data_IF_831826784909
#
_entry.id   IF_831826784909
#
_cell.length_a   1.000
_cell.length_b   1.000
_cell.length_c   1.000
_cell.angle_alpha   90.00
_cell.angle_beta   90.00
_cell.angle_gamma   90.00
#
_symmetry.space_group_name_H-M   'P 1'
#
loop_
_entity.id
_entity.type
_entity.pdbx_description
1 polymer ?
#
# COMPACT_ATOMS: atom_id res chain seq x y z
N UNK A 1 -2.70 -6.92 -16.72
CA UNK A 1 -3.46 -6.22 -17.80
C UNK A 1 -3.59 -7.39 -19.06
N UNK A 2 -2.42 -8.14 -18.60
CA UNK A 2 -2.46 -9.71 -20.07
C UNK A 2 -3.92 -10.66 -19.45
N UNK A 3 -3.78 -10.95 -18.15
CA UNK A 3 -5.32 -11.79 -17.53
C UNK A 3 -6.45 -11.32 -17.88
N UNK A 4 -6.74 -9.97 -17.84
CA UNK A 4 -7.92 -9.00 -17.88
C UNK A 4 -8.36 -9.23 -19.61
N UNK A 5 -6.64 -8.87 -20.53
CA UNK A 5 -7.21 -9.15 -21.69
C UNK A 5 -7.55 -10.54 -22.26
N UNK A 6 -7.04 -11.46 -22.32
CA UNK A 6 -7.48 -13.05 -22.46
C UNK A 6 -8.91 -13.31 -21.53
N UNK A 7 -9.56 -12.76 -20.75
CA UNK A 7 -10.45 -13.30 -19.98
C UNK A 7 -11.62 -12.57 -20.90
N UNK A 8 -11.57 -11.02 -21.29
CA UNK A 8 -12.07 -10.34 -22.07
C UNK A 8 -12.70 -11.55 -23.66
N UNK A 9 -11.50 -11.32 -24.02
CA UNK A 9 -11.88 -12.08 -25.48
C UNK A 9 -12.03 -13.61 -24.89
N UNK A 10 -12.09 -13.99 -24.22
CA UNK A 10 -13.23 -14.97 -23.78
C UNK A 10 -14.59 -14.86 -22.85
N UNK A 11 -14.88 -13.58 -23.37
CA UNK A 11 -16.50 -13.27 -22.94
C UNK A 11 -16.82 -12.48 -21.67
N UNK A 12 -15.67 -12.70 -20.94
CA UNK A 12 -15.60 -12.49 -19.07
C UNK A 12 -15.08 -10.96 -19.03
N UNK A 13 -16.23 -9.53 -18.46
CA UNK A 13 -15.58 -8.83 -17.97
C UNK A 13 -15.07 -8.70 -16.75
N UNK A 14 -14.22 -7.62 -17.22
CA UNK A 14 -12.86 -7.74 -15.72
C UNK A 14 -12.84 -6.22 -15.29
N UNK A 15 -12.74 -5.98 -14.10
CA UNK A 15 -11.92 -4.78 -13.21
C UNK A 15 -11.08 -5.08 -12.57
N UNK A 16 -9.97 -4.12 -12.63
CA UNK A 16 -9.33 -4.05 -11.99
C UNK A 16 -8.65 -3.18 -11.06
N UNK A 17 -8.42 -3.77 -9.72
CA UNK A 17 -8.51 -2.97 -8.52
C UNK A 17 -6.90 -2.96 -7.88
N UNK A 18 -6.23 -1.98 -7.97
CA UNK A 18 -4.74 -1.36 -7.34
C UNK A 18 -4.30 -1.17 -6.23
N UNK A 19 -3.14 -2.47 -5.69
CA UNK A 19 -3.07 -2.44 -4.30
C UNK A 19 -1.54 -1.96 -4.34
N UNK A 20 -1.78 -0.67 -4.65
CA UNK A 20 -0.27 0.07 -4.87
C UNK A 20 -0.47 1.30 -4.18
N UNK A 21 0.26 1.52 -2.76
CA UNK A 21 0.01 3.06 -2.20
C UNK A 21 0.47 4.50 -3.53
N UNK A 22 0.98 3.94 -3.90
CA UNK A 22 1.47 5.44 -4.43
C UNK A 22 0.81 5.44 -5.68
N UNK A 23 0.51 4.33 -6.91
CA UNK A 23 -0.70 4.78 -8.12
C UNK A 23 -1.99 5.17 -7.72
N UNK A 24 -2.05 5.79 -6.25
CA UNK A 24 -3.43 5.95 -5.86
C UNK A 24 -3.25 7.77 -6.33
N UNK A 25 -2.21 8.52 -6.29
CA UNK A 25 -2.28 9.64 -6.19
C UNK A 25 -1.94 10.07 -8.06
N UNK A 26 -2.81 11.37 -8.09
CA UNK A 26 -2.45 11.75 -9.45
C UNK A 26 -1.36 11.86 -9.38
N UNK A 27 -1.17 12.60 -10.67
CA UNK A 27 0.00 13.38 -11.21
C UNK A 27 1.50 12.84 -10.84
N UNK A 28 1.44 11.21 -10.31
CA UNK A 28 2.74 10.51 -9.57
C UNK A 28 2.73 9.12 -11.05
N UNK A 29 2.95 9.25 -11.92
CA UNK A 29 2.63 8.13 -12.88
C UNK A 29 3.83 7.52 -13.17
N UNK A 30 4.85 8.21 -13.31
CA UNK A 30 6.55 7.47 -13.63
C UNK A 30 6.82 7.16 -12.41
N UNK A 31 6.97 7.51 -11.29
CA UNK A 31 7.26 6.70 -9.93
C UNK A 31 6.36 5.93 -9.51
N UNK A 32 5.39 5.92 -9.33
CA UNK A 32 4.31 4.62 -9.37
C UNK A 32 4.20 3.51 -10.44
N UNK A 33 5.10 3.85 -11.54
CA UNK A 33 4.55 3.03 -12.55
C UNK A 33 3.11 2.50 -13.38
N UNK A 34 2.23 3.25 -12.80
CA UNK A 34 0.74 3.76 -13.53
C UNK A 34 1.01 3.04 -14.85
N UNK A 35 -0.39 2.35 -15.07
CA UNK A 35 -0.69 1.86 -16.23
C UNK A 35 -0.78 3.27 -17.60
N UNK A 36 -0.63 2.44 -18.72
CA UNK A 36 -0.73 3.68 -19.43
C UNK A 36 -2.16 4.05 -19.50
N UNK A 37 -1.87 5.47 -20.02
CA UNK A 37 -4.01 6.23 -20.17
C UNK A 37 -4.80 5.15 -21.21
N UNK A 38 -4.17 4.59 -22.21
CA UNK A 38 -4.04 3.50 -23.19
C UNK A 38 -4.78 2.53 -22.39
N UNK A 39 -4.35 1.76 -21.65
CA UNK A 39 -4.19 0.81 -20.68
C UNK A 39 -5.83 1.13 -20.09
N UNK A 40 -5.90 2.17 -18.70
CA UNK A 40 -6.68 2.42 -18.07
C UNK A 40 -7.80 2.83 -18.59
N UNK A 41 -7.90 3.32 -20.19
CA UNK A 41 -9.04 3.65 -20.78
C UNK A 41 -9.98 1.83 -21.46
N UNK A 42 -9.10 0.97 -21.36
CA UNK A 42 -9.45 -0.13 -22.11
C UNK A 42 -10.27 -1.50 -20.86
N UNK A 43 -9.58 -1.20 -19.95
CA UNK A 43 -9.95 -1.65 -18.35
C UNK A 43 -10.92 -1.24 -17.29
N UNK A 44 -11.10 -1.00 -16.48
CA UNK A 44 -11.89 -0.48 -15.72
C UNK A 44 -10.61 -0.31 -14.05
N UNK A 45 -10.30 0.45 -14.07
CA UNK A 45 -9.20 0.22 -12.76
C UNK A 45 -9.88 1.21 -11.52
N UNK A 46 -9.59 0.52 -10.87
CA UNK A 46 -10.23 1.23 -8.77
C UNK A 46 -8.76 1.38 -8.36
N UNK A 47 -8.77 2.36 -7.43
CA UNK A 47 -7.51 3.19 -6.38
C UNK A 47 -6.67 3.20 -7.02
N UNK A 48 -6.97 3.94 -8.57
CA UNK A 48 -5.60 4.62 -9.29
C UNK A 48 -6.43 6.04 -9.57
N UNK A 49 -5.33 7.23 -9.28
CA UNK A 49 -5.32 8.66 -9.55
C UNK A 49 -6.55 8.75 -8.32
N UNK A 50 -6.74 8.56 -7.49
CA UNK A 50 -8.00 9.37 -6.79
C UNK A 50 -7.44 10.40 -5.53
N UNK A 51 -6.32 10.26 -5.42
CA UNK A 51 -6.07 11.15 -4.32
C UNK A 51 -4.97 12.53 -5.02
N UNK A 52 -5.22 13.81 -4.56
CA UNK A 52 -4.36 14.54 -4.73
C UNK A 52 -2.74 14.54 -3.79
N UNK A 53 -1.38 14.35 -4.48
CA UNK A 53 -0.14 14.21 -3.50
C UNK A 53 -0.24 14.82 -2.30
N UNK A 54 -1.08 15.97 -1.85
CA UNK A 54 -0.96 16.24 -0.52
C UNK A 54 -2.46 15.46 0.39
N UNK A 55 -2.99 14.95 -0.11
CA UNK A 55 -3.96 14.23 0.42
C UNK A 55 -3.86 12.81 1.43
N UNK A 56 -3.65 12.49 2.35
CA UNK A 56 -3.38 11.38 3.60
C UNK A 56 -4.21 9.86 3.04
N UNK A 57 -3.47 8.92 2.26
CA UNK A 57 -3.27 7.81 2.15
C UNK A 57 -4.06 7.32 3.29
N UNK A 58 -5.31 6.38 3.40
CA UNK A 58 -5.37 5.99 4.20
C UNK A 58 -5.98 4.41 3.88
N UNK A 59 -6.18 3.52 4.94
CA UNK A 59 -7.18 2.19 5.02
C UNK A 59 -8.55 2.66 4.22
N UNK A 60 -9.23 3.98 4.75
CA UNK A 60 -10.62 3.86 4.93
C UNK A 60 -10.49 4.41 3.35
N UNK A 61 -9.45 5.32 2.38
CA UNK A 61 -9.84 5.45 0.91
C UNK A 61 -9.89 4.20 -0.14
N UNK A 62 -8.67 3.11 0.65
CA UNK A 62 -8.76 2.04 -0.16
C UNK A 62 -10.46 0.95 0.38
N UNK A 63 -10.79 1.42 1.28
CA UNK A 63 -11.77 0.10 1.64
C UNK A 63 -13.06 1.06 1.05
N UNK A 64 -12.75 2.50 0.90
CA UNK A 64 -14.33 2.92 -0.05
C UNK A 64 -13.93 2.64 -1.69
N UNK A 65 -12.90 2.97 -2.26
CA UNK A 65 -12.70 2.71 -3.36
C UNK A 65 -13.11 1.32 -3.93
N UNK A 66 -12.82 -0.26 -2.94
CA UNK A 66 -12.59 -1.23 -3.23
C UNK A 66 -14.13 -1.48 -2.94
N UNK A 67 -15.43 -0.86 -1.81
CA UNK A 67 -16.66 -0.69 -2.53
C UNK A 67 -17.32 -0.12 -3.49
N UNK A 68 -16.94 0.72 -4.12
CA UNK A 68 -16.90 1.73 -5.68
C UNK A 68 -16.42 0.33 -6.39
N UNK A 69 -15.49 -0.54 -6.31
CA UNK A 69 -15.44 -1.34 -7.38
C UNK A 69 -16.26 -2.82 -7.32
N UNK A 70 -16.72 -3.33 -6.08
CA UNK A 70 -17.62 -4.02 -5.78
C UNK A 70 -19.06 -3.81 -6.55
N UNK A 71 -19.42 -2.35 -6.22
CA UNK A 71 -20.91 -1.85 -7.31
C UNK A 71 -21.00 -2.18 -8.42
N UNK A 72 -19.81 -1.42 -8.87
CA UNK A 72 -19.47 -1.47 -10.00
C UNK A 72 -19.45 -3.07 -10.94
N UNK A 73 -18.68 -4.31 -10.30
CA UNK A 73 -18.71 -5.53 -10.44
C UNK A 73 -20.31 -5.94 -10.45
N UNK A 74 -20.57 -5.97 -9.83
CA UNK A 74 -22.43 -6.45 -9.64
C UNK A 74 -23.13 -6.00 -10.64
N UNK A 75 -23.06 -4.56 -11.26
CA UNK A 75 -23.65 -3.47 -11.97
C UNK A 75 -23.33 -3.92 -13.54
N UNK A 76 -22.09 -4.42 -13.99
CA UNK A 76 -21.56 -4.91 -14.75
C UNK A 76 -21.10 -6.36 -15.10
N UNK A 77 -22.02 -7.53 -14.39
CA UNK A 77 -21.09 -8.92 -14.11
C UNK A 77 -19.73 -8.73 -14.50
N UNK A 78 -18.80 -8.62 -13.48
CA UNK A 78 -17.52 -7.95 -13.53
C UNK A 78 -17.20 -8.99 -12.89
N UNK A 79 -15.75 -10.00 -13.22
CA UNK A 79 -14.90 -10.63 -12.62
C UNK A 79 -13.97 -9.34 -12.09
N UNK A 80 -13.19 -8.75 -10.47
CA UNK A 80 -12.33 -8.26 -9.95
C UNK A 80 -10.92 -8.93 -9.26
N UNK A 81 -10.22 -8.27 -10.22
CA UNK A 81 -8.86 -8.64 -9.82
C UNK A 81 -7.82 -7.81 -9.13
N UNK A 82 -7.75 -8.10 -7.81
CA UNK A 82 -7.08 -7.12 -6.94
C UNK A 82 -5.24 -7.42 -7.52
N UNK A 83 -4.69 -6.50 -7.77
CA UNK A 83 -3.22 -6.68 -8.45
C UNK A 83 -2.43 -5.96 -7.63
N UNK A 84 -1.15 -5.79 -7.21
CA UNK A 84 -0.16 -5.08 -6.44
C UNK A 84 0.40 -5.62 -5.12
N UNK A 85 1.44 -4.78 -4.79
CA UNK A 85 2.50 -4.97 -3.79
C UNK A 85 2.19 -4.71 -2.28
N UNK A 86 1.23 -4.00 -2.31
CA UNK A 86 0.83 -3.21 -0.97
C UNK A 86 0.02 -4.62 -0.01
N UNK A 87 0.88 -5.70 0.87
CA UNK A 87 0.57 -6.77 1.52
C UNK A 87 -0.46 -6.19 2.55
N UNK A 88 -0.13 -5.13 3.22
CA UNK A 88 -0.78 -4.66 4.13
C UNK A 88 -2.41 -4.69 3.72
N UNK A 89 -2.49 -3.66 2.94
CA UNK A 89 -3.92 -3.41 2.30
C UNK A 89 -4.26 -4.19 2.35
N UNK A 90 -3.97 -5.36 1.42
CA UNK A 90 -4.48 -6.84 1.14
C UNK A 90 -5.40 -7.65 2.51
N UNK A 91 -4.48 -7.48 3.49
CA UNK A 91 -4.53 -8.39 4.70
C UNK A 91 -5.84 -7.70 5.31
N UNK A 92 -5.41 -6.22 5.34
CA UNK A 92 -6.57 -5.37 6.04
C UNK A 92 -8.13 -5.65 5.34
N UNK A 93 -8.32 -6.07 4.29
CA UNK A 93 -8.98 -6.14 3.27
C UNK A 93 -9.96 -7.98 3.64
N UNK A 94 -9.16 -8.09 3.80
CA UNK A 94 -9.37 -9.88 3.95
C UNK A 94 -10.05 -10.06 5.52
N UNK A 95 -8.74 -10.00 6.20
CA UNK A 95 -8.59 -9.91 7.90
C UNK A 95 -9.46 -9.20 9.16
N UNK A 96 -9.67 -7.61 8.29
CA UNK A 96 -10.23 -6.80 8.38
C UNK A 96 -9.59 -6.05 9.10
N UNK A 97 -10.08 -4.87 10.28
CA UNK A 97 -9.27 -3.85 10.59
C UNK A 97 -10.44 -3.53 11.92
N UNK A 98 -9.71 -3.03 13.14
CA UNK A 98 -11.01 -2.76 14.09
C UNK A 98 -11.49 -0.93 13.64
N UNK A 99 -12.48 -0.42 14.10
CA UNK A 99 -12.49 0.65 13.55
C UNK A 99 -11.49 1.60 13.94
N UNK A 100 -11.09 2.86 13.71
CA UNK A 100 -10.34 3.64 14.49
C UNK A 100 -11.39 4.65 15.62
N UNK A 101 -10.42 4.87 17.04
CA UNK A 101 -10.90 5.80 17.81
C UNK A 101 -11.40 7.25 16.97
N UNK A 102 -12.50 7.58 17.52
CA UNK A 102 -12.42 9.44 17.46
C UNK A 102 -11.56 10.09 17.53
N UNK A 103 -11.51 11.07 16.42
CA UNK A 103 -10.09 12.11 16.21
C UNK A 103 -10.04 12.49 17.59
N UNK A 104 -8.57 12.80 18.09
CA UNK A 104 -8.49 13.18 19.21
C UNK A 104 -8.38 14.93 19.96
N UNK A 105 -8.88 16.17 19.99
CA UNK A 105 -8.65 16.97 20.47
C UNK A 105 -7.71 17.68 20.70
N UNK A 106 -7.64 18.97 20.33
CA UNK A 106 -6.25 19.36 20.35
C UNK A 106 -5.58 19.15 21.34
N UNK A 107 -6.32 19.60 22.73
CA UNK A 107 -5.89 19.10 24.39
C UNK A 107 -5.30 17.74 24.86
N UNK A 108 -5.82 16.97 24.08
CA UNK A 108 -5.84 15.55 23.75
C UNK A 108 -4.47 15.22 22.98
N UNK A 109 -4.04 16.02 21.51
CA UNK A 109 -3.36 16.01 21.41
C UNK A 109 -1.65 17.00 21.70
N UNK A 110 -1.95 17.37 22.36
CA UNK A 110 -1.05 18.16 23.15
C UNK A 110 -0.37 17.02 24.34
N UNK A 111 -1.29 16.62 24.81
CA UNK A 111 -1.23 15.95 26.46
C UNK A 111 -0.29 14.47 24.71
N UNK A 112 -0.81 13.86 23.97
CA UNK A 112 0.02 12.54 23.73
C UNK A 112 1.11 13.16 22.90
N UNK A 113 1.67 14.10 22.39
CA UNK A 113 2.74 14.62 22.80
C UNK A 113 4.02 14.73 23.40
N UNK A 114 3.40 15.35 24.62
CA UNK A 114 4.00 15.41 25.95
C UNK A 114 4.43 13.42 26.07
N UNK A 115 3.40 12.91 26.34
CA UNK A 115 3.24 11.29 26.54
C UNK A 115 4.92 10.76 25.58
N UNK A 116 4.68 11.26 24.84
CA UNK A 116 5.58 10.49 23.13
C UNK A 116 6.67 11.42 23.35
N UNK A 117 7.11 12.34 23.80
CA UNK A 117 8.10 12.98 23.92
C UNK A 117 9.39 12.15 24.66
N UNK A 118 9.13 10.87 25.64
CA UNK A 118 9.90 10.31 26.19
C UNK A 118 9.47 8.62 26.04
N UNK A 119 9.76 7.97 24.62
CA UNK A 119 9.53 6.74 24.43
C UNK A 119 9.55 5.71 25.50
N UNK A 120 10.52 5.41 26.01
CA UNK A 120 11.06 4.30 26.91
C UNK A 120 9.67 4.65 28.28
N UNK A 121 10.05 6.22 28.43
CA UNK A 121 8.58 6.45 30.01
C UNK A 121 6.93 5.88 29.48
N UNK A 122 6.51 5.99 28.00
CA UNK A 122 5.69 5.89 27.13
C UNK A 122 5.50 4.35 27.33
N UNK A 123 6.62 3.46 26.76
CA UNK A 123 5.93 2.26 26.96
C UNK A 123 6.20 1.65 28.20
N UNK A 124 6.94 2.33 29.30
CA UNK A 124 6.73 1.90 30.69
C UNK A 124 5.48 1.74 31.26
N UNK A 125 4.87 3.24 31.15
CA UNK A 125 3.37 3.66 31.47
C UNK A 125 2.27 2.92 30.80
N UNK A 126 2.50 2.51 29.52
CA UNK A 126 1.73 1.44 28.78
C UNK A 126 1.41 0.05 29.65
N UNK A 127 2.95 -0.17 29.74
CA UNK A 127 3.02 -1.81 30.42
C UNK A 127 2.23 -1.88 31.65
N UNK A 128 2.44 -0.95 32.26
CA UNK A 128 1.57 -0.68 33.66
C UNK A 128 -0.30 -0.23 33.65
N UNK A 129 -0.64 -0.24 32.20
CA UNK A 129 -2.02 -0.18 31.95
C UNK A 129 -2.75 -1.50 31.32
N UNK A 130 -1.36 -1.57 30.12
CA UNK A 130 -1.96 -2.46 29.36
C UNK A 130 -0.76 -3.46 29.06
N UNK A 131 -0.34 -4.50 29.55
CA UNK A 131 0.54 -5.51 29.59
C UNK A 131 0.73 -6.02 27.77
N UNK A 132 -0.52 -6.53 27.75
CA UNK A 132 -0.69 -6.79 26.06
C UNK A 132 -0.46 -5.96 24.67
N UNK A 133 -0.96 -4.40 25.04
CA UNK A 133 -0.72 -3.87 24.41
C UNK A 133 0.62 -3.60 24.31
N UNK A 134 0.81 -3.21 25.05
CA UNK A 134 3.22 -2.91 25.81
C UNK A 134 3.76 -4.24 24.58
N UNK A 135 3.28 -5.18 24.91
CA UNK A 135 4.13 -5.71 24.15
C UNK A 135 3.83 -6.21 22.66
N UNK A 136 2.71 -5.57 22.39
CA UNK A 136 2.81 -5.15 20.72
C UNK A 136 3.31 -4.03 20.75
N UNK A 137 3.30 -3.17 20.92
CA UNK A 137 4.16 -1.80 20.77
C UNK A 137 5.28 -1.28 20.33
N UNK A 138 6.04 -1.97 19.84
CA UNK A 138 7.24 -2.27 19.60
C UNK A 138 8.04 -1.31 18.34
N UNK A 139 7.07 0.08 18.19
CA UNK A 139 7.54 0.86 17.17
C UNK A 139 6.93 1.92 18.40
N UNK A 140 7.15 3.12 17.50
CA UNK A 140 6.74 4.51 17.97
C UNK A 140 5.71 4.63 17.46
N UNK A 141 4.94 4.03 16.04
CA UNK A 141 3.79 3.93 15.60
C UNK A 141 2.18 3.15 16.42
N UNK A 142 2.90 2.15 16.64
CA UNK A 142 2.46 1.50 17.88
C UNK A 142 1.96 1.84 19.32
N UNK A 143 2.88 2.49 19.65
CA UNK A 143 3.06 2.92 20.92
C UNK A 143 2.41 4.41 20.58
N UNK A 144 2.28 4.76 19.88
CA UNK A 144 1.35 6.29 19.40
C UNK A 144 -0.28 6.03 19.34
N UNK A 145 -0.85 5.08 18.51
CA UNK A 145 -2.33 4.32 18.21
C UNK A 145 -2.34 4.18 20.00
N UNK A 146 -1.66 3.47 20.46
CA UNK A 146 -1.85 3.07 21.75
C UNK A 146 -2.58 4.12 22.67
N UNK A 147 -1.76 5.08 22.86
CA UNK A 147 -2.00 6.16 23.50
C UNK A 147 -3.50 6.98 22.91
N UNK A 148 -3.66 6.61 21.43
CA UNK A 148 -4.36 7.53 20.76
C UNK A 148 -5.42 7.01 21.41
N UNK A 149 -6.06 5.21 20.97
CA UNK A 149 -6.95 4.50 22.05
C UNK A 149 -7.32 5.31 23.63
N UNK A 150 -6.62 5.13 23.56
CA UNK A 150 -6.66 5.64 25.77
C UNK A 150 -7.03 7.17 25.75
N UNK A 151 -6.58 8.04 24.85
CA UNK A 151 -7.16 9.26 24.86
C UNK A 151 -8.58 9.22 24.32
N UNK A 152 -8.53 8.90 23.41
CA UNK A 152 -9.88 9.08 22.71
C UNK A 152 -10.94 8.35 23.48
N UNK A 153 -10.91 7.41 24.04
CA UNK A 153 -11.80 6.07 24.42
C UNK A 153 -12.27 5.97 26.07
N UNK A 154 -10.97 6.25 26.87
CA UNK A 154 -10.73 6.37 27.68
C UNK A 154 -10.58 4.95 28.04
N UNK A 155 -10.35 4.16 27.81
CA UNK A 155 -10.57 2.56 27.44
C UNK A 155 -8.99 1.97 26.97
N UNK A 156 -8.30 0.85 27.90
CA UNK A 156 -7.24 0.47 27.81
C UNK A 156 -7.26 0.09 25.85
N UNK A 157 -6.40 -0.22 25.02
CA UNK A 157 -6.02 -0.28 24.07
C UNK A 157 -6.76 -1.93 23.73
N UNK A 158 -5.97 -2.40 24.25
CA UNK A 158 -6.77 -4.46 24.70
C UNK A 158 -8.31 -4.52 24.60
N UNK A 159 -8.98 -3.46 25.43
CA UNK A 159 -10.36 -3.40 25.92
C UNK A 159 -10.98 -2.80 24.65
N UNK A 160 -10.62 -1.84 24.44
CA UNK A 160 -11.13 -1.26 23.19
C UNK A 160 -11.03 -2.34 21.59
N UNK A 161 -10.13 -3.21 21.20
CA UNK A 161 -10.15 -3.94 20.30
C UNK A 161 -11.42 -5.01 21.04
N UNK A 162 -11.26 -5.74 21.82
CA UNK A 162 -12.56 -6.76 22.12
C UNK A 162 -13.46 -6.22 22.21
N UNK A 163 -13.69 -5.06 22.27
CA UNK A 163 -14.85 -4.43 21.84
C UNK A 163 -15.35 -4.13 20.42
N UNK A 164 -14.45 -4.28 19.65
CA UNK A 164 -14.29 -3.49 18.13
C UNK A 164 -13.51 -4.56 17.62
N UNK A 165 -14.35 -6.24 17.65
CA UNK A 165 -13.23 -6.71 16.53
C UNK A 165 -13.29 -6.63 15.08
N UNK A 166 -12.37 -6.82 14.62
CA UNK A 166 -11.77 -6.76 13.17
C UNK A 166 -12.93 -6.88 12.60
N UNK A 167 -13.71 -6.62 11.02
CA UNK A 167 -14.39 -6.73 10.25
C UNK A 167 -13.23 -6.69 8.59
N UNK A 168 -13.71 -7.69 8.06
CA UNK A 168 -13.04 -8.36 7.01
C UNK A 168 -14.48 -7.48 6.17
N UNK A 169 -13.49 -7.14 4.76
CA UNK A 169 -14.18 -6.39 3.71
C UNK A 169 -14.68 -7.35 2.62
N UNK A 170 -13.75 -8.29 2.28
CA UNK A 170 -13.65 -9.52 1.09
C UNK A 170 -13.74 -10.97 2.49
N UNK A 171 -14.55 -11.44 1.76
CA UNK A 171 -14.33 -13.12 2.51
C UNK A 171 -13.31 -13.52 1.66
N UNK A 172 -12.60 -14.94 2.22
CA UNK A 172 -11.42 -15.43 1.13
C UNK A 172 -11.42 -15.41 -0.13
N UNK A 173 -10.62 -14.99 -0.25
CA UNK A 173 -10.27 -14.80 -1.53
C UNK A 173 -9.00 -15.92 -2.19
N UNK A 174 -8.77 -16.28 -2.96
CA UNK A 174 -7.75 -16.85 -3.38
C UNK A 174 -6.39 -15.72 -3.99
N UNK A 175 -5.59 -16.11 -2.88
CA UNK A 175 -3.98 -15.32 -3.11
C UNK A 175 -2.80 -15.91 -3.99
N UNK A 176 -2.76 -15.44 -4.52
CA UNK A 176 -1.37 -15.74 -5.71
C UNK A 176 -0.41 -15.09 -5.50
N UNK A 177 1.22 -15.24 -5.18
CA UNK A 177 2.11 -14.50 -5.34
C UNK A 177 3.09 -15.00 -6.60
N UNK A 178 3.93 -14.07 -7.52
CA UNK A 178 4.45 -13.67 -8.06
C UNK A 178 5.66 -14.79 -8.16
N UNK A 179 6.09 -15.57 -8.25
CA UNK A 179 7.39 -15.96 -8.35
C UNK A 179 8.75 -15.49 -9.21
N UNK A 180 9.35 -15.03 -9.30
CA UNK A 180 10.31 -14.50 -10.34
C UNK A 180 11.54 -14.87 -9.70
N UNK A 181 12.53 -15.63 -10.33
CA UNK A 181 13.69 -15.49 -9.65
C UNK A 181 14.53 -14.41 -9.54
N UNK A 182 15.54 -14.62 -8.89
CA UNK A 182 16.07 -13.37 -7.88
C UNK A 182 16.82 -12.31 -8.55
N UNK A 183 17.98 -13.18 -9.89
CA UNK A 183 18.31 -12.51 -10.91
C UNK A 183 17.71 -11.96 -12.04
N UNK A 184 16.10 -12.32 -12.12
CA UNK A 184 15.61 -12.15 -13.24
C UNK A 184 14.96 -10.87 -12.73
N UNK A 185 14.67 -10.61 -11.49
CA UNK A 185 14.03 -9.69 -10.19
C UNK A 185 14.68 -8.58 -10.80
N UNK A 186 16.12 -8.86 -9.76
CA UNK A 186 17.13 -7.59 -9.82
C UNK A 186 17.45 -6.52 -11.40
N UNK A 187 17.54 -8.03 -11.88
CA UNK A 187 17.43 -7.51 -14.15
C UNK A 187 16.32 -6.66 -14.56
N UNK A 188 14.99 -6.64 -13.64
CA UNK A 188 13.91 -6.17 -14.16
C UNK A 188 13.78 -4.76 -13.48
N UNK A 189 14.29 -4.95 -11.96
CA UNK A 189 13.95 -3.84 -11.19
C UNK A 189 15.21 -2.66 -11.57
N UNK A 190 16.21 -3.00 -12.03
CA UNK A 190 17.47 -2.44 -12.54
C UNK A 190 16.98 -1.22 -14.27
N UNK A 191 16.75 -2.25 -14.57
CA UNK A 191 16.09 -1.95 -16.34
C UNK A 191 14.64 -1.04 -16.14
N UNK A 192 14.21 -1.51 -15.40
CA UNK A 192 12.51 -0.73 -15.06
C UNK A 192 12.76 0.65 -14.20
N UNK A 193 14.25 0.75 -13.42
CA UNK A 193 14.57 2.40 -12.53
C UNK A 193 15.25 3.28 -13.63
N UNK A 194 16.31 2.86 -14.57
CA UNK A 194 16.70 3.36 -15.46
C UNK A 194 15.70 3.80 -16.89
N UNK A 195 14.51 2.92 -16.89
CA UNK A 195 13.76 3.63 -17.60
C UNK A 195 12.52 4.72 -16.87
N UNK A 196 12.80 4.63 -15.88
CA UNK A 196 11.74 5.65 -15.54
C UNK A 196 12.53 6.84 -15.19
N UNK A 197 13.96 7.05 -14.85
CA UNK A 197 15.00 7.95 -15.01
C UNK A 197 14.64 8.64 -16.56
N UNK A 198 14.95 7.93 -17.32
CA UNK A 198 14.84 8.31 -18.92
C UNK A 198 13.16 8.86 -19.57
N UNK A 199 12.47 8.27 -18.85
CA UNK A 199 11.01 9.02 -18.98
C UNK A 199 10.74 10.35 -18.19
N UNK A 200 11.48 10.94 -16.90
CA UNK A 200 11.66 11.72 -16.45
C UNK A 200 11.35 11.69 -14.50
N UNK A 201 11.67 10.63 -14.45
CA UNK A 201 10.80 10.47 -13.11
C UNK A 201 11.69 12.03 -12.02
N UNK A 202 13.11 12.51 -12.47
CA UNK A 202 13.06 13.99 -11.40
C UNK A 202 12.25 14.85 -12.13
N UNK A 203 11.90 15.23 -13.23
CA UNK A 203 10.64 15.88 -13.35
C UNK A 203 9.45 15.99 -12.73
N UNK A 204 9.44 14.77 -13.20
CA UNK A 204 7.60 14.61 -12.21
C UNK A 204 8.02 14.69 -10.54
N UNK A 205 9.10 14.06 -10.06
CA UNK A 205 8.92 14.87 -8.73
C UNK A 205 9.51 16.06 -8.52
N UNK A 206 10.05 16.35 -8.74
CA UNK A 206 10.58 18.21 -8.84
C UNK A 206 8.82 19.11 -9.21
N UNK A 207 8.16 18.74 -10.29
CA UNK A 207 6.71 19.56 -10.79
C UNK A 207 5.29 18.89 -9.32
N UNK A 208 5.97 17.77 -8.74
CA UNK A 208 4.51 17.60 -8.00
C UNK A 208 5.33 18.45 -6.44
N UNK A 209 6.49 18.57 -6.17
CA UNK A 209 7.07 19.35 -4.52
C UNK A 209 6.91 20.33 -5.07
N UNK A 210 7.15 21.79 -6.32
CA UNK A 210 6.45 22.87 -6.59
C UNK A 210 5.73 23.05 -5.92
N UNK A 211 4.31 22.18 -6.68
CA UNK A 211 2.69 22.14 -6.80
C UNK A 211 2.38 22.27 -5.05
N UNK A 212 3.26 20.98 -4.44
CA UNK A 212 2.56 20.22 -3.07
C UNK A 212 3.20 20.15 -1.61
N UNK A 213 4.61 20.74 -2.07
CA UNK A 213 5.40 20.99 -1.23
C UNK A 213 6.23 19.47 -0.85
N UNK A 214 7.37 19.33 0.11
CA UNK A 214 7.70 18.28 0.66
C UNK A 214 7.62 17.13 1.60
N UNK A 215 6.16 18.19 2.20
CA UNK A 215 6.21 17.07 3.41
C UNK A 215 4.61 16.46 2.93
N UNK A 216 4.73 15.68 1.60
CA UNK A 216 3.63 14.76 1.37
C UNK A 216 3.75 13.49 1.81
N UNK A 217 3.08 12.64 2.06
CA UNK A 217 3.07 11.37 1.75
C UNK A 217 3.81 10.38 0.50
N UNK A 218 3.21 10.32 -0.53
CA UNK A 218 5.00 10.36 -1.34
C UNK A 218 5.78 10.45 -1.07
N UNK A 219 6.19 11.66 -0.73
CA UNK A 219 8.11 12.26 -0.57
C UNK A 219 8.33 10.94 0.52
N UNK A 220 7.95 10.25 0.63
CA UNK A 220 8.47 8.65 1.92
C UNK A 220 8.86 7.96 0.79
N UNK A 221 8.08 7.35 -0.39
CA UNK A 221 8.43 6.32 -1.30
C UNK A 221 9.58 6.34 -1.68
N UNK A 222 10.27 4.86 -2.58
CA UNK A 222 11.09 4.44 -3.15
C UNK A 222 10.85 5.31 -4.61
N UNK A 223 12.07 5.82 -4.86
CA UNK A 223 12.06 6.74 -6.60
C UNK A 223 12.44 8.23 -6.09
N UNK A 224 11.05 8.59 -5.09
CA UNK A 224 10.21 9.77 -4.73
C UNK A 224 11.68 10.49 -3.43
N UNK A 225 12.31 9.52 -2.84
CA UNK A 225 13.32 10.15 -1.39
C UNK A 225 14.54 10.06 -1.86
N UNK A 226 14.77 9.22 -3.25
CA UNK A 226 16.14 9.63 -3.56
C UNK A 226 16.15 10.76 -4.38
N UNK A 227 15.03 11.04 -5.45
CA UNK A 227 15.16 12.15 -6.09
C UNK A 227 15.21 13.43 -5.17
N UNK A 228 14.88 13.76 -4.44
CA UNK A 228 14.94 14.47 -3.16
C UNK A 228 16.64 14.93 -2.40
N UNK A 229 16.84 13.62 -1.77
CA UNK A 229 18.24 13.69 -1.63
C UNK A 229 19.00 13.79 -2.65
N UNK A 230 18.77 13.72 -4.24
CA UNK A 230 19.69 14.20 -5.21
C UNK A 230 19.39 15.70 -5.30
N UNK A 231 18.67 16.35 -5.37
CA UNK A 231 18.43 17.73 -5.44
C UNK A 231 18.77 18.23 -4.00
N UNK A 232 18.90 17.71 -3.00
CA UNK A 232 19.74 17.96 -1.64
C UNK A 232 21.07 17.86 -1.99
N UNK A 233 21.60 17.40 -3.09
CA UNK A 233 23.18 17.73 -3.08
C UNK A 233 23.63 16.20 -2.44
N UNK A 234 22.67 15.08 -1.35
CA UNK A 234 23.25 14.19 -0.94
C UNK A 234 23.62 12.53 -1.99
N UNK A 235 22.86 12.34 -2.92
CA UNK A 235 23.04 11.68 -3.68
C UNK A 235 23.59 12.17 -5.36
N UNK A 236 24.49 11.91 -5.26
CA UNK A 236 25.15 11.69 -7.29
C UNK A 236 24.28 11.37 -8.14
N UNK A 237 24.03 12.36 -9.42
CA UNK A 237 23.54 11.50 -10.27
C UNK A 237 23.55 10.65 -11.20
N UNK A 238 24.85 10.20 -11.11
CA UNK A 238 25.83 8.73 -11.59
C UNK A 238 24.49 7.44 -10.62
N UNK A 239 24.52 7.85 -9.47
CA UNK A 239 24.26 6.69 -8.33
C UNK A 239 22.96 6.85 -7.99
N UNK A 240 21.99 7.31 -8.44
CA UNK A 240 20.76 7.66 -8.55
C UNK A 240 19.59 6.74 -9.22
N UNK A 241 20.46 6.00 -10.26
CA UNK A 241 19.45 4.54 -10.69
C UNK A 241 19.89 3.47 -9.41
N UNK A 242 20.93 3.27 -9.01
CA UNK A 242 21.25 2.20 -8.07
C UNK A 242 20.85 2.63 -7.20
N UNK A 243 21.06 3.70 -6.23
CA UNK A 243 20.66 3.79 -5.05
C UNK A 243 18.95 3.19 -4.83
N UNK A 244 18.09 3.86 -5.99
CA UNK A 244 16.58 3.17 -6.73
C UNK A 244 16.49 1.67 -6.47
N UNK A 245 17.55 1.54 -6.76
CA UNK A 245 17.07 -0.10 -7.57
C UNK A 245 17.21 -0.75 -5.80
N UNK A 246 18.86 -0.33 -5.21
CA UNK A 246 19.09 -1.29 -3.89
C UNK A 246 17.75 -1.08 -3.04
N UNK A 247 17.38 0.25 -3.27
CA UNK A 247 15.83 -0.07 -1.87
C UNK A 247 14.95 -0.71 -2.38
N UNK A 248 14.48 -0.59 -3.88
CA UNK A 248 13.50 -1.73 -4.57
C UNK A 248 13.61 -2.63 -4.27
N UNK A 249 14.84 -3.40 -4.30
CA UNK A 249 15.60 -5.07 -3.90
C UNK A 249 15.13 -5.14 -2.58
N UNK A 250 15.24 -4.10 -1.65
CA UNK A 250 15.12 -4.24 -0.25
C UNK A 250 13.06 -4.51 -0.25
N UNK A 251 12.46 -3.64 -0.59
CA UNK A 251 11.51 -3.38 -0.49
C UNK A 251 10.84 -4.67 -1.15
N UNK A 252 11.47 -5.73 -2.18
CA UNK A 252 10.48 -6.80 -2.41
C UNK A 252 10.89 -8.17 -1.83
N UNK A 253 11.96 -7.89 -0.91
CA UNK A 253 12.49 -8.59 0.13
C UNK A 253 11.17 -8.61 1.01
N UNK A 254 11.39 -7.62 1.75
CA UNK A 254 10.03 -7.12 2.63
C UNK A 254 8.65 -7.54 2.20
N UNK A 255 8.47 -7.49 1.18
CA UNK A 255 7.52 -7.81 0.46
C UNK A 255 6.77 -9.73 0.25
N UNK A 256 7.81 -10.14 0.32
CA UNK A 256 8.13 -11.77 0.13
C UNK A 256 7.93 -11.93 1.59
N UNK A 257 9.12 -11.50 2.53
CA UNK A 257 8.43 -11.81 3.90
C UNK A 257 6.87 -11.34 4.68
N UNK A 258 6.78 -10.73 3.92
CA UNK A 258 5.10 -9.99 4.39
C UNK A 258 4.03 -11.12 3.91
N UNK A 259 4.36 -11.73 2.50
CA UNK A 259 3.34 -12.81 2.02
C UNK A 259 3.42 -13.83 2.43
N UNK A 260 4.80 -14.07 2.94
CA UNK A 260 5.05 -15.55 3.23
C UNK A 260 4.61 -15.62 4.31
N UNK A 261 4.42 -14.71 5.36
CA UNK A 261 3.94 -15.01 6.97
C UNK A 261 2.44 -14.75 7.17
N UNK A 262 2.34 -13.87 6.49
CA UNK A 262 1.22 -12.74 6.71
C UNK A 262 0.07 -13.41 6.07
N UNK A 263 0.39 -13.51 5.03
CA UNK A 263 -0.94 -13.60 4.06
C UNK A 263 -0.59 -15.71 3.49
N UNK A 264 -1.61 -15.76 3.58
CA UNK A 264 -2.00 -17.48 2.97
C UNK A 264 -1.75 -17.52 1.43
N UNK A 265 -0.48 -16.93 0.96
CA UNK A 265 -0.26 -16.41 -0.92
C UNK A 265 0.00 -17.95 -1.29
N UNK A 266 -0.66 -18.39 -2.26
CA UNK A 266 -0.34 -19.73 -3.03
C UNK A 266 0.81 -18.84 -4.04
N UNK A 267 2.37 -19.38 -3.81
CA UNK A 267 3.51 -18.78 -5.01
C UNK A 267 3.47 -19.55 -6.11
N UNK A 268 3.44 -18.91 -7.57
CA UNK A 268 2.97 -19.26 -8.39
C UNK A 268 3.77 -18.99 -9.38
N UNK A 269 4.40 -19.13 -10.65
CA UNK A 269 4.79 -18.55 -12.23
C UNK A 269 3.91 -18.04 -12.61
N UNK A 270 4.31 -17.09 -13.51
CA UNK A 270 3.13 -16.50 -14.44
C UNK A 270 2.04 -16.91 -15.28
N UNK A 271 2.52 -18.07 -15.73
CA UNK A 271 1.77 -18.87 -16.74
C UNK A 271 0.51 -19.48 -15.57
N UNK A 272 1.46 -20.29 -14.31
CA UNK A 272 0.11 -20.75 -13.73
C UNK A 272 -0.70 -20.02 -12.96
N UNK A 273 -0.30 -18.84 -12.79
CA UNK A 273 -1.51 -18.11 -12.15
C UNK A 273 -2.38 -17.59 -13.00
N UNK A 274 -1.84 -17.31 -14.17
CA UNK A 274 -3.10 -17.15 -15.54
C UNK A 274 -4.20 -18.16 -15.54
N UNK A 275 -3.11 -19.52 -15.67
CA UNK A 275 -4.38 -20.65 -16.04
C UNK A 275 -5.50 -21.08 -14.73
N UNK A 276 -4.87 -20.53 -13.14
CA UNK A 276 -5.27 -20.84 -12.65
C UNK A 276 -6.74 -19.67 -11.75
N UNK A 277 -6.89 -18.86 -12.47
CA UNK A 277 -7.44 -17.33 -12.76
C UNK A 277 -8.02 -17.34 -13.53
N UNK A 278 -7.77 -18.16 -14.48
CA UNK A 278 -8.82 -18.52 -15.36
C UNK A 278 -9.98 -19.73 -15.41
N UNK A 279 -9.58 -20.59 -14.72
CA UNK A 279 -10.23 -21.90 -14.20
C UNK A 279 -10.86 -21.57 -13.34
N UNK A 280 -10.40 -20.53 -11.82
CA UNK A 280 -11.39 -19.80 -11.41
C UNK A 280 -12.77 -19.18 -11.61
N UNK A 281 -12.53 -18.54 -12.61
CA UNK A 281 -13.89 -17.77 -13.45
C UNK A 281 -14.45 -18.44 -14.52
N UNK A 282 -14.35 -19.76 -14.44
CA UNK A 282 -14.67 -20.62 -15.26
C UNK A 282 -14.55 -20.25 -17.34
N UNK A 283 -13.46 -20.11 -17.46
CA UNK A 283 -13.06 -19.35 -18.43
C UNK A 283 -11.48 -20.35 -19.35
N UNK A 284 -11.08 -20.94 -18.66
CA UNK A 284 -9.96 -21.47 -18.88
C UNK A 284 -9.85 -22.44 -20.56
#
# INVERSE_FOLDING_TARGET
>A
MQIAQIARERGQNVALFSLDSLSIYREIDIASAKPSKESLAQIPHFAVNLLAPDEPCSFGVFASALQDALRHCVRTESRLLLVGGSGFYLKAMTDGISPAPNALDDAQRARLERILARPKHAHALLARIDKQAAQKAHDSYRLRKAFEILLATKQTPSCFFAANPKRALLPQIPIFELQIERDNLWRNITTRTESMLRQGLLDEVRTVCDRYGRDIQPAKSIGFRECLAHFDGVIARENLAEQIAIHTRQFAKRQRTFNRTQLAATPLQRDAILQAILRLWGVA
#
